data_IF_278892356660
#
_entry.id   IF_278892356660
#
_cell.length_a   1.000
_cell.length_b   1.000
_cell.length_c   1.000
_cell.angle_alpha   90.00
_cell.angle_beta   90.00
_cell.angle_gamma   90.00
#
_symmetry.space_group_name_H-M   'P 1'
#
loop_
_entity.id
_entity.type
_entity.pdbx_description
1 polymer ?
#
# COMPACT_ATOMS: atom_id res chain seq x y z
N UNK A 1 11.58 -3.20 -0.86
CA UNK A 1 10.05 -2.42 -1.66
C UNK A 1 9.37 -1.74 -0.35
N UNK A 2 9.69 -0.34 -0.72
CA UNK A 2 8.67 0.49 -0.01
C UNK A 2 7.89 1.13 -0.66
N UNK A 3 6.41 2.15 0.03
CA UNK A 3 5.73 2.68 -0.94
C UNK A 3 5.82 3.38 -2.23
N UNK A 4 7.34 3.75 -1.88
CA UNK A 4 7.21 5.16 -3.56
C UNK A 4 7.84 4.08 -4.13
N UNK A 5 8.63 2.52 -3.89
CA UNK A 5 9.44 1.49 -4.89
C UNK A 5 7.82 1.17 -5.86
N UNK A 6 6.91 0.85 -4.74
CA UNK A 6 5.65 0.10 -5.02
C UNK A 6 5.17 0.78 -6.35
N UNK A 7 4.63 2.32 -5.91
CA UNK A 7 3.64 3.38 -6.59
C UNK A 7 4.90 3.73 -8.14
N UNK A 8 5.88 3.71 -8.23
CA UNK A 8 6.88 3.92 -9.15
C UNK A 8 6.47 2.78 -10.23
N UNK A 9 6.02 1.57 -10.06
CA UNK A 9 5.40 0.63 -10.91
C UNK A 9 4.49 0.79 -11.33
N UNK A 10 3.57 1.22 -10.95
CA UNK A 10 1.83 1.73 -11.04
C UNK A 10 1.91 3.12 -11.64
N UNK A 11 3.01 4.44 -11.42
CA UNK A 11 2.22 5.71 -12.09
C UNK A 11 3.06 5.59 -13.26
N UNK A 12 1.75 6.60 -14.40
CA UNK A 12 3.01 6.76 -15.68
C UNK A 12 3.39 7.58 -16.04
N UNK A 13 3.97 8.50 -14.92
CA UNK A 13 4.62 9.33 -14.86
C UNK A 13 5.71 9.26 -13.56
N UNK A 14 6.48 8.44 -13.47
CA UNK A 14 7.01 8.35 -11.86
C UNK A 14 7.78 10.10 -11.63
N UNK A 15 8.34 10.49 -11.90
CA UNK A 15 8.57 12.13 -11.29
C UNK A 15 7.49 12.85 -10.56
N UNK A 16 6.46 12.21 -10.70
CA UNK A 16 5.38 12.80 -9.48
C UNK A 16 5.79 12.28 -8.23
N UNK A 17 6.24 11.41 -8.00
CA UNK A 17 6.98 11.23 -6.96
C UNK A 17 8.28 11.33 -6.09
N UNK A 18 8.77 12.25 -7.02
CA UNK A 18 9.97 12.73 -6.58
C UNK A 18 9.89 13.99 -5.59
N UNK A 19 8.40 14.73 -5.65
CA UNK A 19 8.19 15.98 -4.64
C UNK A 19 7.03 15.45 -3.92
N UNK A 20 6.68 14.12 -3.57
CA UNK A 20 5.80 13.89 -2.65
C UNK A 20 6.28 13.71 -0.95
N UNK A 21 5.67 14.12 -0.59
CA UNK A 21 5.98 13.94 0.86
C UNK A 21 4.87 13.11 1.57
N UNK A 22 5.62 11.57 2.56
CA UNK A 22 4.66 10.44 2.66
C UNK A 22 3.34 10.40 3.18
N UNK A 23 2.87 11.65 3.61
CA UNK A 23 1.36 11.66 4.15
C UNK A 23 0.74 12.73 3.22
N UNK A 24 1.23 12.90 2.17
CA UNK A 24 0.45 13.48 1.21
C UNK A 24 -0.76 12.31 0.40
N UNK A 25 -1.99 13.00 0.20
CA UNK A 25 -3.11 12.68 -1.07
C UNK A 25 -2.64 12.49 -1.72
N UNK A 26 -2.60 11.40 -2.34
CA UNK A 26 -1.81 10.81 -4.01
C UNK A 26 -3.05 11.50 -4.61
N UNK A 27 -4.33 11.45 -4.59
CA UNK A 27 -5.29 12.11 -5.79
C UNK A 27 -5.20 13.28 -5.41
N UNK A 28 -4.50 14.63 -4.70
CA UNK A 28 -4.44 15.43 -4.52
C UNK A 28 -3.10 15.70 -5.35
N UNK A 29 -1.99 15.10 -5.46
CA UNK A 29 -0.91 14.40 -6.00
C UNK A 29 -1.11 14.07 -7.24
N UNK A 30 -2.11 14.41 -7.71
CA UNK A 30 -2.53 13.84 -9.46
C UNK A 30 -2.38 12.34 -9.87
N UNK A 31 -2.54 11.54 -8.67
CA UNK A 31 -2.58 10.22 -9.06
C UNK A 31 -3.75 9.83 -9.82
N UNK A 32 -4.55 9.37 -10.50
CA UNK A 32 -5.71 9.02 -10.91
C UNK A 32 -6.19 7.66 -10.25
N UNK A 33 -7.17 7.38 -10.15
CA UNK A 33 -8.12 6.23 -9.14
C UNK A 33 -7.73 4.59 -10.09
N UNK A 34 -7.14 5.00 -11.51
CA UNK A 34 -6.50 3.87 -12.09
C UNK A 34 -5.34 3.36 -11.77
N UNK A 35 -4.62 3.88 -11.63
CA UNK A 35 -3.11 4.06 -10.83
C UNK A 35 -3.25 3.84 -9.55
N UNK A 36 -4.01 4.14 -9.01
CA UNK A 36 -4.38 4.04 -7.10
C UNK A 36 -4.53 2.25 -7.04
N UNK A 37 -6.04 1.77 -7.94
CA UNK A 37 -6.36 0.72 -7.75
C UNK A 37 -4.73 -0.67 -8.29
N UNK A 38 -4.46 0.13 -9.46
CA UNK A 38 -3.53 -0.73 -9.75
C UNK A 38 -1.95 -0.83 -8.29
N UNK A 39 -1.78 -0.19 -7.78
CA UNK A 39 -1.08 -0.19 -6.50
C UNK A 39 -2.14 -0.91 -5.46
N UNK A 40 -3.29 -0.84 -5.05
CA UNK A 40 -3.70 -1.84 -4.52
C UNK A 40 -3.46 -3.61 -4.90
N UNK A 41 -3.66 -3.45 -5.90
CA UNK A 41 -3.67 -4.69 -6.98
C UNK A 41 -2.24 -5.50 -6.64
N UNK A 42 -1.16 -4.44 -6.87
CA UNK A 42 -0.05 -4.70 -6.49
C UNK A 42 0.42 -5.22 -5.51
N UNK A 43 0.04 -4.65 -4.55
CA UNK A 43 0.23 -4.57 -2.99
C UNK A 43 -1.11 -6.26 -2.57
N UNK A 44 -1.83 -6.70 -2.70
CA UNK A 44 -2.13 -7.84 -2.94
C UNK A 44 -1.78 -8.82 -3.55
N UNK A 45 -1.11 -8.94 -4.63
CA UNK A 45 0.18 -9.43 -5.18
C UNK A 45 0.87 -10.18 -4.33
N UNK A 46 1.68 -8.77 -3.84
CA UNK A 46 2.95 -8.77 -2.59
C UNK A 46 2.83 -9.29 -1.46
N UNK A 47 1.52 -9.25 -1.06
CA UNK A 47 0.91 -9.59 0.37
C UNK A 47 0.34 -10.88 0.31
N UNK A 48 0.43 -11.29 -1.00
CA UNK A 48 -0.28 -12.97 -1.16
C UNK A 48 -1.73 -12.93 -0.23
N UNK A 49 -2.43 -12.12 -0.17
CA UNK A 49 -3.74 -12.04 0.24
C UNK A 49 -4.38 -10.73 -0.19
N UNK A 50 -5.34 -10.76 -0.28
CA UNK A 50 -6.49 -9.81 -0.30
C UNK A 50 -6.50 -8.64 0.77
N UNK A 51 -6.66 -7.57 0.71
CA UNK A 51 -6.64 -6.45 1.19
C UNK A 51 -8.19 -6.15 1.90
N UNK A 52 -8.59 -5.47 3.11
CA UNK A 52 -9.65 -5.42 3.49
C UNK A 52 -10.23 -3.79 3.13
N UNK A 53 -11.53 -3.58 3.45
CA UNK A 53 -11.72 -1.97 3.06
C UNK A 53 -11.03 -0.83 3.84
N UNK A 54 -10.94 -1.23 4.99
CA UNK A 54 -10.06 -0.34 5.78
C UNK A 54 -8.01 -0.41 4.91
N UNK A 55 -7.95 -1.19 4.86
CA UNK A 55 -6.09 -1.32 3.99
C UNK A 55 -6.51 -0.48 2.83
N UNK A 56 -7.40 -1.09 2.19
CA UNK A 56 -7.81 -0.44 1.01
C UNK A 56 -7.93 1.03 1.27
N UNK A 57 -8.77 1.49 2.09
CA UNK A 57 -9.24 2.97 2.48
C UNK A 57 -7.67 3.75 3.07
N UNK A 58 -6.40 2.80 3.03
CA UNK A 58 -5.06 3.50 3.61
C UNK A 58 -4.50 3.56 2.78
N UNK A 59 -4.41 2.82 1.03
CA UNK A 59 -3.63 3.09 -0.03
C UNK A 59 -4.10 4.45 -0.50
N UNK A 60 -4.14 5.82 0.36
CA UNK A 60 -4.40 7.17 -0.14
C UNK A 60 -2.76 8.03 -0.40
N UNK A 61 -1.75 7.77 0.80
CA UNK A 61 -0.60 7.88 1.34
C UNK A 61 0.50 6.49 0.92
N UNK A 62 1.69 7.56 0.48
CA UNK A 62 2.92 6.91 0.51
C UNK A 62 3.07 5.96 2.32
N UNK A 63 3.15 6.57 3.57
CA UNK A 63 2.76 6.02 4.61
C UNK A 63 1.70 5.14 4.99
N UNK A 64 1.03 4.80 4.55
CA UNK A 64 -0.01 3.83 4.34
C UNK A 64 0.54 2.78 4.00
N UNK A 65 0.85 2.74 2.36
CA UNK A 65 1.32 1.72 1.61
C UNK A 65 2.38 1.21 2.54
N UNK A 66 3.62 1.76 3.38
CA UNK A 66 4.19 1.26 3.74
C UNK A 66 4.24 0.74 5.40
N UNK A 67 2.93 1.02 5.43
CA UNK A 67 2.50 0.22 7.29
C UNK A 67 1.73 -0.73 6.55
N UNK A 68 1.65 -1.61 5.20
CA UNK A 68 1.48 -2.60 4.95
C UNK A 68 2.06 -3.17 4.31
N UNK A 69 3.34 -2.43 3.86
CA UNK A 69 4.36 -3.99 3.37
C UNK A 69 5.29 -3.73 4.67
N UNK A 70 5.04 -2.97 5.81
CA UNK A 70 6.49 -3.80 7.25
C UNK A 70 5.67 -4.62 7.31
N UNK A 71 6.62 -5.81 7.90
CA UNK A 71 6.15 -7.13 7.97
C UNK A 71 5.31 -7.20 9.13
N UNK A 72 4.40 -7.24 9.85
CA UNK A 72 3.66 -7.21 11.07
C UNK A 72 5.10 -8.50 12.23
N UNK A 73 5.56 -7.61 12.99
CA UNK A 73 7.01 -8.56 13.85
C UNK A 73 5.83 -9.71 14.08
N UNK A 74 5.92 -10.62 14.03
CA UNK A 74 5.05 -11.98 14.20
C UNK A 74 5.15 -12.02 15.79
N UNK A 75 4.78 -13.54 16.75
CA UNK A 75 3.80 -14.42 15.82
C UNK A 75 2.08 -13.81 17.16
N UNK A 76 0.96 -13.48 16.29
CA UNK A 76 -0.04 -13.61 16.77
C UNK A 76 -0.37 -15.35 17.13
N UNK A 77 0.71 -16.03 18.26
CA UNK A 77 0.44 -17.02 18.83
C UNK A 77 -0.89 -17.63 18.27
N UNK A 78 -0.83 -18.79 17.41
CA UNK A 78 -1.74 -20.29 17.76
C UNK A 78 -2.29 -19.86 18.63
N UNK A 79 -3.82 -19.86 19.03
CA UNK A 79 -4.58 -20.12 19.57
C UNK A 79 -5.22 -21.34 19.34
N UNK A 80 -4.54 -22.53 19.21
CA UNK A 80 -5.14 -23.45 19.04
C UNK A 80 -5.16 -24.43 20.77
N UNK A 81 -6.32 -24.20 21.04
CA UNK A 81 -6.41 -25.60 21.98
C UNK A 81 -8.13 -25.39 22.32
N UNK A 82 -9.28 -25.79 21.76
CA UNK A 82 -9.28 -27.47 22.70
C UNK A 82 -10.45 -27.22 23.72
N UNK A 83 -11.35 -26.80 23.48
CA UNK A 83 -12.82 -28.19 24.34
C UNK A 83 -13.91 -28.05 23.75
#
# INVERSE_FOLDING_TARGET
MNGRELLAQCVSAPGVLDSLTDDQDLREAGLNSGEIVLAVMRLEERLGRALDDDEIASVTTIAGIDALLRPAGGPTADTQDAA
#
